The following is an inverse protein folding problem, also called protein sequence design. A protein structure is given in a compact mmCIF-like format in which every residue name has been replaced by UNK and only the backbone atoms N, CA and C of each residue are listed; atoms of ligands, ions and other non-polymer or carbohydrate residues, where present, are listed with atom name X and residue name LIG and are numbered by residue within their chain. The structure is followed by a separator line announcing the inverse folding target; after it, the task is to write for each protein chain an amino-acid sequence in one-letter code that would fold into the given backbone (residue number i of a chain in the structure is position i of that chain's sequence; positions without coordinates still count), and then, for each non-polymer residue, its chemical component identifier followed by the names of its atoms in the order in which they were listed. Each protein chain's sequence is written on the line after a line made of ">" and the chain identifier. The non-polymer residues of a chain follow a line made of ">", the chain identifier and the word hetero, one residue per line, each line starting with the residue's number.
data_IF_154507090921
#
_entry.id   IF_154507090921
#
_cell.length_a   1.000
_cell.length_b   1.000
_cell.length_c   1.000
_cell.angle_alpha   90.00
_cell.angle_beta   90.00
_cell.angle_gamma   90.00
#
_symmetry.space_group_name_H-M   'P 1'
#
loop_
_entity.id
_entity.type
_entity.pdbx_description
1 polymer ?
#
# COMPACT_ATOMS: atom_id res chain seq x y z
N UNK A 1 0.01 -4.95 32.43
CA UNK A 1 -0.17 -4.73 31.38
C UNK A 1 -0.06 -5.30 30.91
N UNK A 2 0.11 -4.54 30.69
CA UNK A 2 0.18 -4.78 29.86
C UNK A 2 0.27 -4.76 29.16
N UNK A 3 0.41 -4.87 28.94
CA UNK A 3 0.80 -4.84 27.79
C UNK A 3 0.22 -4.77 26.91
N UNK A 4 0.82 -4.74 27.06
CA UNK A 4 0.64 -4.59 25.99
C UNK A 4 1.19 -4.80 25.54
N UNK A 5 1.31 -4.83 25.55
CA UNK A 5 1.86 -4.92 24.17
C UNK A 5 1.68 -4.90 23.90
N UNK A 6 1.45 -5.15 23.98
CA UNK A 6 1.91 -5.80 23.06
C UNK A 6 1.45 -5.84 22.30
N UNK A 7 1.18 -5.64 22.67
CA UNK A 7 0.89 -5.41 21.49
C UNK A 7 1.70 -5.01 20.72
N UNK A 8 1.86 -5.07 21.02
CA UNK A 8 2.31 -4.62 20.12
C UNK A 8 2.56 -4.58 19.49
N UNK A 9 2.92 -5.55 18.83
CA UNK A 9 3.39 -5.62 17.94
C UNK A 9 3.36 -6.49 17.60
N UNK A 10 2.63 -6.46 17.11
CA UNK A 10 3.04 -7.27 16.14
C UNK A 10 2.53 -7.76 15.21
N UNK A 11 1.70 -7.63 15.29
CA UNK A 11 1.77 -8.32 14.40
C UNK A 11 2.25 -8.17 13.00
N UNK A 12 3.04 -8.11 13.20
CA UNK A 12 4.04 -8.08 11.64
C UNK A 12 4.08 -9.07 10.61
N UNK A 13 3.79 -10.48 11.32
CA UNK A 13 3.76 -11.62 10.47
C UNK A 13 2.65 -11.41 9.62
N UNK A 14 1.83 -11.06 9.98
CA UNK A 14 0.59 -10.37 9.45
C UNK A 14 0.87 -9.39 8.00
N UNK A 15 1.34 -8.86 7.86
CA UNK A 15 1.69 -7.83 6.86
C UNK A 15 3.06 -7.71 6.88
N UNK A 16 3.35 -8.07 5.28
CA UNK A 16 4.81 -7.91 4.35
C UNK A 16 4.89 -6.60 3.53
N UNK A 17 5.57 -6.03 3.51
CA UNK A 17 5.99 -4.90 2.80
C UNK A 17 6.22 -5.13 1.56
N UNK A 18 6.03 -5.50 0.38
CA UNK A 18 6.66 -6.27 -0.86
C UNK A 18 7.05 -5.20 -2.05
N UNK A 19 6.98 -4.03 -1.50
CA UNK A 19 7.16 -2.92 -2.50
C UNK A 19 7.15 -1.87 -1.68
N UNK A 20 8.58 -0.57 -1.85
CA UNK A 20 7.96 0.91 -1.04
C UNK A 20 8.75 1.46 -2.31
N UNK A 21 8.03 2.99 -2.63
CA UNK A 21 8.92 3.46 -3.17
C UNK A 21 8.50 5.47 -2.35
N UNK A 22 8.85 6.21 -3.01
CA UNK A 22 8.74 7.71 -2.16
C UNK A 22 7.03 7.97 -1.97
N UNK A 23 6.20 7.42 -2.79
CA UNK A 23 5.30 7.53 -3.04
C UNK A 23 4.01 6.66 -2.50
N UNK A 24 4.66 5.28 -2.53
CA UNK A 24 3.89 4.16 -2.50
C UNK A 24 4.30 3.16 -1.82
N UNK A 25 3.35 2.49 -1.08
CA UNK A 25 3.63 1.49 -0.19
C UNK A 25 2.52 0.09 -0.53
N UNK A 26 2.96 -1.23 -0.74
CA UNK A 26 2.27 -2.38 -1.27
C UNK A 26 2.74 -3.31 -0.61
N UNK A 27 1.50 -3.63 0.83
CA UNK A 27 1.41 -4.33 1.52
C UNK A 27 0.88 -6.24 1.08
N UNK A 28 1.19 -7.10 1.38
CA UNK A 28 0.89 -8.55 1.43
C UNK A 28 0.22 -8.53 2.77
N UNK A 29 -0.85 -8.85 2.98
CA UNK A 29 -1.54 -9.76 4.13
C UNK A 29 -1.89 -11.17 3.96
N UNK A 30 -1.01 -11.58 4.76
CA UNK A 30 -1.05 -12.84 4.67
C UNK A 30 -2.74 -13.68 5.15
N UNK A 31 -2.93 -13.10 6.18
CA UNK A 31 -4.32 -13.52 6.36
C UNK A 31 -5.55 -13.17 5.21
N UNK A 32 -5.47 -12.24 4.85
CA UNK A 32 -6.39 -12.20 3.33
C UNK A 32 -5.92 -12.23 2.17
N UNK A 33 -4.70 -12.38 1.77
CA UNK A 33 -4.40 -12.85 0.75
C UNK A 33 -3.81 -11.76 -0.39
N UNK A 34 -4.34 -10.69 0.07
CA UNK A 34 -4.01 -9.57 -1.16
C UNK A 34 -3.66 -8.57 -0.19
N UNK A 35 -3.26 -7.73 -1.80
CA UNK A 35 -2.08 -6.32 -1.77
C UNK A 35 -2.61 -5.07 -1.11
N UNK A 36 -2.60 -4.56 -0.22
CA UNK A 36 -2.87 -3.28 0.23
C UNK A 36 -2.07 -2.79 -0.86
N UNK A 37 -2.41 -1.34 -1.63
CA UNK A 37 -1.79 -0.10 -1.83
C UNK A 37 -2.29 0.80 -0.92
N UNK A 38 -0.72 1.59 -0.84
CA UNK A 38 -0.77 3.16 0.10
C UNK A 38 -0.41 3.76 -1.27
N UNK A 39 -0.88 5.01 -1.28
CA UNK A 39 -0.23 6.12 -2.76
C UNK A 39 -0.70 7.25 -1.55
N UNK A 40 0.66 7.93 -1.01
CA UNK A 40 1.07 9.22 -0.61
C UNK A 40 0.23 9.07 0.95
N UNK A 41 0.35 8.35 1.46
CA UNK A 41 0.02 7.87 2.60
C UNK A 41 -1.55 7.56 3.10
N UNK A 42 -1.93 7.44 1.72
CA UNK A 42 -3.76 7.27 1.78
C UNK A 42 -3.93 5.22 1.11
N UNK A 43 -4.56 4.88 1.99
CA UNK A 43 -4.71 3.37 1.07
C UNK A 43 -5.83 3.72 0.30
N UNK A 44 -5.74 3.22 -0.97
CA UNK A 44 -6.14 3.43 -2.68
C UNK A 44 -7.33 1.90 -3.03
N UNK A 45 -6.16 0.99 -2.51
CA UNK A 45 -7.69 0.03 -2.29
C UNK A 45 -6.49 -1.25 -2.41
N UNK A 46 -7.22 -2.66 -2.94
CA UNK A 46 -6.61 -3.83 -3.04
C UNK A 46 -6.48 -4.46 -4.35
N UNK A 47 -5.32 -5.12 -4.36
CA UNK A 47 -5.25 -6.45 -5.54
C UNK A 47 -5.19 -7.53 -5.69
N UNK A 48 -5.47 -8.39 -5.82
CA UNK A 48 -5.14 -9.76 -5.86
C UNK A 48 -3.84 -10.27 -5.91
N UNK A 49 -3.10 -9.59 -6.81
CA UNK A 49 -1.95 -10.18 -6.98
C UNK A 49 -0.83 -8.63 -6.71
N UNK A 50 1.01 -8.93 -6.43
CA UNK A 50 1.76 -7.19 -6.87
C UNK A 50 1.32 -6.35 -8.02
N UNK A 51 1.16 -7.76 -9.00
CA UNK A 51 1.54 -6.94 -10.38
C UNK A 51 0.28 -5.73 -10.65
N UNK A 52 -1.38 -6.88 -10.38
CA UNK A 52 -1.93 -5.67 -10.32
C UNK A 52 -1.85 -4.50 -9.53
N UNK A 53 -1.54 -4.60 -8.39
CA UNK A 53 -1.10 -4.04 -7.39
C UNK A 53 -0.28 -2.72 -7.84
N UNK A 54 1.05 -3.08 -8.41
CA UNK A 54 1.87 -2.13 -9.16
C UNK A 54 1.41 -1.20 -10.80
N UNK A 55 0.33 -1.92 -10.92
CA UNK A 55 -0.28 -1.35 -11.78
C UNK A 55 -1.15 -0.16 -11.51
N UNK A 56 -1.92 -0.36 -10.24
CA UNK A 56 -2.68 0.67 -10.01
C UNK A 56 -1.61 1.86 -9.36
N UNK A 57 -0.59 1.79 -8.70
CA UNK A 57 0.69 2.50 -8.70
C UNK A 57 0.84 3.80 -9.70
N UNK A 58 0.90 2.70 -10.99
CA UNK A 58 1.51 3.73 -11.68
C UNK A 58 0.10 4.43 -12.67
N UNK A 59 -0.78 3.81 -12.71
CA UNK A 59 -2.32 4.78 -13.16
C UNK A 59 -2.40 6.01 -12.46
N UNK A 60 -2.09 5.58 -10.92
CA UNK A 60 -2.24 6.92 -10.03
C UNK A 60 -1.14 8.18 -10.22
N UNK A 61 0.03 7.40 -10.36
CA UNK A 61 0.69 8.23 -10.83
C UNK A 61 0.54 8.96 -12.05
N UNK A 62 0.02 8.41 -13.22
CA UNK A 62 -0.34 8.70 -14.48
C UNK A 62 -1.23 9.84 -14.43
N UNK A 63 -2.22 9.74 -13.73
CA UNK A 63 -3.61 10.78 -13.01
C UNK A 63 -3.06 11.67 -12.52
N UNK A 64 -1.94 11.45 -11.58
CA UNK A 64 -1.38 12.61 -10.51
C UNK A 64 -0.65 13.57 -11.33
N UNK A 65 -0.16 13.40 -12.63
CA UNK A 65 0.97 13.96 -13.27
C UNK A 65 0.00 14.22 -14.51
N UNK A 66 -0.98 13.99 -15.26
CA UNK A 66 -2.00 14.75 -15.98
C UNK A 66 -2.86 15.80 -15.14
N UNK A 67 -3.31 15.56 -14.00
CA UNK A 67 -3.93 16.19 -13.04
C UNK A 67 -2.84 17.56 -12.83
N UNK A 68 -1.93 17.37 -12.33
CA UNK A 68 -0.81 18.41 -12.19
C UNK A 68 -0.76 19.61 -13.80
N UNK A 69 -0.31 19.01 -14.56
CA UNK A 69 -0.19 19.56 -15.72
C UNK A 69 -1.38 20.34 -16.28
N UNK A 70 -2.41 19.62 -16.14
CA UNK A 70 -3.73 19.98 -16.42
C UNK A 70 -4.16 21.13 -15.46
N UNK A 71 -3.54 21.45 -14.53
CA UNK A 71 -3.98 22.86 -14.08
C UNK A 71 -3.21 24.15 -14.26
N UNK A 72 -1.86 23.80 -15.09
CA UNK A 72 -1.31 24.79 -15.72
C UNK A 72 -2.17 25.39 -16.55
#
# INVERSE_FOLDING_TARGET
>A
MPKRRSALKPQPAREIVVAEGEDYKIIFDRETRDYAVEYRGQPVGWRATEYEARRLVEQLRYEDARSSAGKE
#
